data_IF_841043915671
#
_entry.id   IF_841043915671
#
_cell.length_a   1.000
_cell.length_b   1.000
_cell.length_c   1.000
_cell.angle_alpha   90.00
_cell.angle_beta   90.00
_cell.angle_gamma   90.00
#
_symmetry.space_group_name_H-M   'P 1'
#
loop_
_entity.id
_entity.type
_entity.pdbx_description
1 polymer ?
#
# COMPACT_ATOMS: atom_id res chain seq x y z
N UNK A 1 21.43 -5.18 -12.61
CA UNK A 1 22.33 -4.60 -13.76
C UNK A 1 20.80 -3.62 -14.51
N UNK A 2 21.20 -2.78 -14.99
CA UNK A 2 20.36 -1.59 -15.65
C UNK A 2 19.61 -1.86 -16.70
N UNK A 3 18.88 -2.13 -17.33
CA UNK A 3 18.55 -3.19 -17.89
C UNK A 3 18.76 -2.00 -19.02
N UNK A 4 19.60 -1.76 -20.54
CA UNK A 4 19.87 -0.94 -20.53
C UNK A 4 18.41 -1.32 -22.40
N UNK A 5 17.24 -0.77 -22.07
CA UNK A 5 16.60 -0.62 -23.61
C UNK A 5 16.98 0.47 -24.25
N UNK A 6 16.84 0.51 -25.33
CA UNK A 6 16.70 1.19 -26.70
C UNK A 6 15.43 1.71 -26.91
N UNK A 7 14.35 1.06 -26.73
CA UNK A 7 13.05 1.58 -26.50
C UNK A 7 12.43 2.14 -25.16
N UNK A 8 12.36 3.76 -25.08
CA UNK A 8 11.34 4.42 -24.37
C UNK A 8 10.23 3.79 -23.59
N UNK A 9 9.51 3.27 -24.36
CA UNK A 9 8.36 2.53 -23.91
C UNK A 9 8.19 0.90 -22.59
N UNK A 10 7.65 1.52 -22.02
CA UNK A 10 7.54 0.00 -21.37
C UNK A 10 6.66 -0.84 -22.13
N UNK A 11 6.86 -2.57 -22.54
CA UNK A 11 6.25 -3.42 -22.07
C UNK A 11 5.82 -4.37 -20.62
N UNK A 12 5.34 -5.19 -20.78
CA UNK A 12 4.90 -5.60 -19.43
C UNK A 12 6.17 -6.48 -18.54
N UNK A 13 7.14 -7.05 -19.33
CA UNK A 13 7.97 -7.76 -18.88
C UNK A 13 9.35 -6.36 -18.48
N UNK A 14 9.19 -5.53 -19.34
CA UNK A 14 10.08 -4.27 -19.13
C UNK A 14 9.95 -3.27 -17.82
N UNK A 15 8.12 -3.42 -18.00
CA UNK A 15 7.21 -2.83 -16.42
C UNK A 15 7.84 -3.25 -15.15
N UNK A 16 7.33 -4.69 -15.50
CA UNK A 16 7.72 -5.72 -14.33
C UNK A 16 8.78 -5.77 -13.71
N UNK A 17 10.19 -5.49 -14.56
CA UNK A 17 11.43 -5.57 -13.84
C UNK A 17 11.83 -3.99 -13.32
N UNK A 18 11.12 -2.83 -14.12
CA UNK A 18 11.19 -1.84 -13.47
C UNK A 18 10.76 -1.60 -12.11
N UNK A 19 9.59 -1.87 -12.35
CA UNK A 19 9.11 -2.21 -10.89
C UNK A 19 9.77 -2.86 -9.83
N UNK A 20 10.17 -3.94 -10.20
CA UNK A 20 10.68 -5.05 -8.85
C UNK A 20 12.13 -3.88 -8.65
N UNK A 21 13.05 -3.09 -9.30
CA UNK A 21 14.13 -2.78 -9.38
C UNK A 21 13.77 -1.69 -8.32
N UNK A 22 12.51 -0.69 -8.73
CA UNK A 22 12.56 0.26 -7.54
C UNK A 22 11.53 -0.17 -6.68
N UNK A 23 11.08 -0.99 -6.72
CA UNK A 23 10.71 -1.35 -4.97
C UNK A 23 11.77 -1.53 -4.12
N UNK A 24 12.25 -2.62 -4.90
CA UNK A 24 13.66 -3.42 -4.08
C UNK A 24 14.84 -2.39 -3.43
N UNK A 25 14.77 -0.96 -4.46
CA UNK A 25 16.03 -0.03 -4.40
C UNK A 25 14.99 1.00 -3.03
N UNK A 26 13.92 1.38 -3.11
CA UNK A 26 13.23 2.49 -2.62
C UNK A 26 11.75 2.09 -1.84
N UNK A 27 11.37 0.85 -2.18
CA UNK A 27 9.97 0.94 -1.56
C UNK A 27 10.46 -0.18 -0.08
N UNK A 28 11.33 -0.98 -0.32
CA UNK A 28 11.36 -2.40 0.55
C UNK A 28 12.02 -1.22 2.21
N UNK A 29 11.89 -0.99 3.16
CA UNK A 29 12.64 -0.55 4.41
C UNK A 29 13.57 -1.80 4.51
N UNK A 30 15.16 -0.77 4.60
CA UNK A 30 16.19 -1.94 5.24
C UNK A 30 16.98 -1.36 6.81
N UNK A 31 16.74 -2.02 7.41
CA UNK A 31 16.90 -1.29 9.32
C UNK A 31 18.53 -1.01 8.89
N UNK A 32 19.30 -1.80 8.20
CA UNK A 32 20.80 -1.76 8.82
C UNK A 32 21.05 -0.03 8.01
N UNK A 33 20.88 0.29 6.62
CA UNK A 33 21.32 1.32 6.10
C UNK A 33 19.79 2.46 6.09
N UNK A 34 18.75 2.70 6.71
CA UNK A 34 18.20 3.84 6.85
C UNK A 34 17.13 3.89 5.75
N UNK A 35 17.40 3.19 4.34
CA UNK A 35 17.17 3.29 2.99
C UNK A 35 15.66 2.36 2.71
N UNK A 36 14.66 3.47 2.08
CA UNK A 36 13.70 2.99 1.75
C UNK A 36 12.31 3.03 2.73
N UNK A 37 11.26 3.31 1.83
CA UNK A 37 10.03 4.03 2.32
C UNK A 37 9.13 3.49 3.61
N UNK A 38 8.77 2.00 2.90
CA UNK A 38 7.85 1.60 4.31
C UNK A 38 8.54 0.15 4.66
N UNK A 39 8.16 0.20 6.35
CA UNK A 39 9.13 -0.69 6.66
C UNK A 39 7.55 -1.83 6.75
N UNK A 40 8.48 -3.66 6.62
CA UNK A 40 7.79 -4.72 6.49
C UNK A 40 7.23 -5.23 5.16
N UNK A 41 7.58 -4.03 4.15
CA UNK A 41 6.98 -4.19 2.73
C UNK A 41 8.02 -5.39 2.34
N UNK A 42 7.21 -6.32 1.33
CA UNK A 42 8.33 -7.19 0.78
C UNK A 42 8.14 -7.21 -0.86
N UNK A 43 9.15 -7.62 -1.34
CA UNK A 43 9.10 -7.77 -2.90
C UNK A 43 8.05 -8.43 -3.66
N UNK A 44 7.45 -7.52 -4.56
CA UNK A 44 5.69 -7.55 -5.18
C UNK A 44 5.95 -7.13 -6.72
N UNK A 45 4.85 -7.57 -6.99
CA UNK A 45 4.64 -7.24 -8.75
C UNK A 45 3.78 -5.84 -8.37
N UNK A 46 3.85 -5.18 -9.75
CA UNK A 46 2.94 -4.13 -9.87
C UNK A 46 1.29 -4.11 -9.63
N UNK A 47 1.11 -5.19 -9.67
CA UNK A 47 -0.19 -5.31 -9.17
C UNK A 47 -0.30 -5.02 -7.22
N UNK A 48 0.27 -5.99 -7.16
CA UNK A 48 0.34 -5.89 -5.44
C UNK A 48 0.11 -4.06 -4.78
N UNK A 49 0.35 -3.42 -5.39
CA UNK A 49 0.33 -1.89 -5.11
C UNK A 49 -0.87 -1.86 -4.22
N UNK A 50 -1.96 -2.13 -5.31
CA UNK A 50 -3.59 -2.16 -5.20
C UNK A 50 -3.98 -2.57 -3.45
N UNK A 51 -3.21 -4.12 -3.30
CA UNK A 51 -3.76 -4.74 -2.27
C UNK A 51 -2.72 -3.52 -1.25
N UNK A 52 -1.34 -3.19 -1.03
CA UNK A 52 -0.91 -2.17 -0.52
C UNK A 52 -1.77 -1.08 0.18
N UNK A 53 -1.94 -0.25 -0.95
CA UNK A 53 -2.97 1.06 -1.21
C UNK A 53 -4.36 0.78 0.15
N UNK A 54 -4.60 0.05 -0.40
CA UNK A 54 -6.52 -0.43 0.00
C UNK A 54 -6.47 -0.93 1.49
N UNK A 55 -5.26 -1.70 1.79
CA UNK A 55 -5.42 -2.10 3.35
C UNK A 55 -4.53 -1.28 4.18
N UNK A 56 -3.87 -0.45 3.54
CA UNK A 56 -3.06 0.75 4.48
C UNK A 56 -4.48 1.76 4.72
N UNK A 57 -5.23 1.82 3.59
CA UNK A 57 -6.31 3.03 4.14
C UNK A 57 -7.39 2.43 4.69
N UNK A 58 -7.55 1.12 4.62
CA UNK A 58 -8.84 0.39 5.71
C UNK A 58 -8.18 0.31 6.88
N UNK A 59 -6.71 -0.21 6.95
CA UNK A 59 -6.55 -0.15 8.59
C UNK A 59 -6.30 1.48 9.15
N UNK A 60 -5.86 2.74 8.36
CA UNK A 60 -6.28 3.83 8.86
C UNK A 60 -7.63 4.37 9.06
N UNK A 61 -8.73 4.06 7.95
CA UNK A 61 -9.64 5.29 8.60
C UNK A 61 -10.91 3.91 8.94
N UNK A 62 -10.81 2.49 8.23
CA UNK A 62 -11.75 2.13 8.44
C UNK A 62 -12.96 2.33 7.52
N UNK A 63 -12.53 2.96 6.53
CA UNK A 63 -13.75 3.59 5.34
C UNK A 63 -13.17 1.92 4.35
N UNK A 64 -14.01 1.64 3.74
CA UNK A 64 -14.31 1.21 2.41
C UNK A 64 -14.62 1.61 1.39
N UNK A 65 -14.76 2.97 1.29
CA UNK A 65 -15.55 3.80 0.14
C UNK A 65 -14.16 4.25 0.35
N UNK A 66 -13.11 4.78 0.65
CA UNK A 66 -12.02 5.76 1.07
C UNK A 66 -10.85 5.06 0.33
N UNK A 67 -11.14 3.38 0.69
CA UNK A 67 -10.24 2.30 -0.39
C UNK A 67 -10.33 2.33 -1.06
N UNK A 68 -11.59 2.20 -1.48
CA UNK A 68 -12.12 1.89 -2.60
C UNK A 68 -11.70 3.05 -4.03
N UNK A 69 -12.02 4.43 -3.25
CA UNK A 69 -11.57 5.46 -4.27
C UNK A 69 -10.15 5.61 -4.65
N UNK A 70 -9.13 5.39 -3.47
CA UNK A 70 -7.83 5.34 -3.85
C UNK A 70 -7.20 4.42 -4.86
N UNK A 71 -7.89 2.84 -5.11
CA UNK A 71 -7.57 2.07 -5.72
C UNK A 71 -8.54 1.93 -7.21
N UNK A 72 -9.24 3.40 -7.66
CA UNK A 72 -10.14 3.51 -8.30
C UNK A 72 -10.87 1.53 -8.71
N UNK A 73 -12.28 0.96 -7.22
CA UNK A 73 -12.67 0.10 -7.43
C UNK A 73 -13.78 0.72 -6.51
N UNK A 74 -14.70 -0.12 -6.42
CA UNK A 74 -15.73 -0.21 -5.59
C UNK A 74 -15.98 -0.91 -3.88
N UNK A 75 -16.46 0.17 -3.42
CA UNK A 75 -16.48 -0.20 -2.09
C UNK A 75 -16.77 -2.11 -1.49
N UNK A 76 -17.81 -2.62 -2.39
CA UNK A 76 -17.98 -3.73 -2.12
C UNK A 76 -16.74 -4.88 -2.66
N UNK A 77 -15.98 -4.46 -3.65
CA UNK A 77 -14.97 -5.14 -3.53
C UNK A 77 -13.81 -4.99 -2.69
N UNK A 78 -13.62 -3.96 -2.21
CA UNK A 78 -12.84 -3.66 -0.96
C UNK A 78 -13.28 -4.44 0.05
N UNK A 79 -14.73 -4.27 0.09
CA UNK A 79 -15.19 -5.58 1.28
C UNK A 79 -14.96 -6.70 1.31
N UNK A 80 -15.00 -7.27 -0.09
CA UNK A 80 -14.60 -8.76 0.04
C UNK A 80 -13.50 -9.14 -0.16
N UNK A 81 -12.50 -8.47 -0.39
CA UNK A 81 -11.36 -8.71 -0.88
C UNK A 81 -9.82 -8.28 0.19
N UNK A 82 -10.67 -7.26 1.15
CA UNK A 82 -9.88 -6.67 1.76
C UNK A 82 -10.57 -6.45 3.29
N UNK A 83 -11.99 -6.74 3.48
CA UNK A 83 -12.35 -6.48 5.02
C UNK A 83 -11.61 -7.29 6.22
N UNK A 84 -10.94 -8.47 6.07
CA UNK A 84 -10.34 -9.14 6.59
C UNK A 84 -9.39 -8.20 7.42
N UNK A 85 -8.23 -7.12 6.93
CA UNK A 85 -7.85 -6.14 7.27
C UNK A 85 -7.84 -5.27 7.67
N UNK A 86 -9.48 -4.93 8.32
CA UNK A 86 -10.18 -4.11 9.23
C UNK A 86 -9.57 -4.36 10.46
N UNK A 87 -9.18 -3.88 10.95
CA UNK A 87 -8.47 -3.41 12.77
C UNK A 87 -10.29 -3.35 13.50
N UNK A 88 -10.08 -3.98 14.83
CA UNK A 88 -11.32 -4.12 15.45
C UNK A 88 -11.90 -2.62 15.61
N UNK A 89 -12.88 -2.12 14.80
CA UNK A 89 -13.66 -1.21 15.18
C UNK A 89 -14.01 -0.31 16.44
N UNK A 90 -13.92 -1.26 17.58
CA UNK A 90 -14.22 -0.44 18.61
C UNK A 90 -12.85 0.43 19.47
N UNK A 91 -11.47 -0.90 18.58
CA UNK A 91 -10.29 -0.28 18.94
C UNK A 91 -9.81 1.15 18.28
N UNK A 92 -10.31 0.56 17.13
CA UNK A 92 -9.95 2.27 16.34
C UNK A 92 -10.67 3.49 16.63
N UNK A 93 -11.89 3.32 16.93
CA UNK A 93 -13.27 4.32 17.42
C UNK A 93 -12.67 4.75 19.08
N UNK A 94 -12.01 4.15 19.66
CA UNK A 94 -11.55 4.26 21.13
C UNK A 94 -10.24 4.91 21.14
N UNK A 95 -9.20 4.90 19.60
CA UNK A 95 -8.08 5.60 19.31
C UNK A 95 -8.93 6.99 19.09
N UNK A 96 -9.69 7.08 18.24
CA UNK A 96 -9.75 8.36 17.47
C UNK A 96 -10.03 8.85 18.63
N UNK A 97 -11.38 8.47 19.77
CA UNK A 97 -11.54 9.35 20.70
C UNK A 97 -10.67 10.08 21.50
N UNK A 98 -9.58 9.05 21.89
CA UNK A 98 -8.67 9.52 22.56
C UNK A 98 -8.06 10.69 22.21
N UNK A 99 -7.61 10.60 20.65
CA UNK A 99 -6.78 11.80 19.90
C UNK A 99 -7.86 13.09 19.98
N UNK A 100 -8.85 12.73 20.15
CA UNK A 100 -10.08 14.07 20.04
C UNK A 100 -9.66 14.56 21.84
N UNK A 101 -9.77 13.78 22.55
CA UNK A 101 -9.97 14.26 23.88
C UNK A 101 -8.90 15.07 24.08
N UNK A 102 -7.73 14.57 23.75
CA UNK A 102 -6.20 15.23 24.59
C UNK A 102 -5.98 16.38 23.06
N UNK A 103 -6.31 16.75 22.49
CA UNK A 103 -6.70 18.07 21.57
C UNK A 103 -7.73 19.18 21.75
N UNK A 104 -8.54 18.99 23.28
CA UNK A 104 -9.68 19.86 23.45
C UNK A 104 -8.79 20.62 25.38
#
# INVERSE_FOLDING_TARGET
>A
MKANSRDAAYNQTTFYEAWRLTIQRYGIYNPYTGRGAIKGLLPHGPHNVRDVLATHILKRTGSYEQASYAIQDTAAMVASHYGRFLQDKAALAAKILNQVWEAA
#
